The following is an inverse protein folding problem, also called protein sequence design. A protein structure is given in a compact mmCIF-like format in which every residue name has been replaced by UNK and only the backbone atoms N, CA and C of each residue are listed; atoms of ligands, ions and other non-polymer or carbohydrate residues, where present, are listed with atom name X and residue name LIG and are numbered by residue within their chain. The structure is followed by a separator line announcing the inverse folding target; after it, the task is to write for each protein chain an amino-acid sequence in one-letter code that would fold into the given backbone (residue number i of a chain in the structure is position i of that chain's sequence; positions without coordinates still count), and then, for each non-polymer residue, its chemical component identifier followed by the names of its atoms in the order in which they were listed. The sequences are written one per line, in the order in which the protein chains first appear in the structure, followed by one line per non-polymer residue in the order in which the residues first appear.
data_IF_274309385564
#
_entry.id   IF_274309385564
#
_cell.length_a   1.000
_cell.length_b   1.000
_cell.length_c   1.000
_cell.angle_alpha   90.00
_cell.angle_beta   90.00
_cell.angle_gamma   90.00
#
_symmetry.space_group_name_H-M   'P 1'
#
loop_
_entity.id
_entity.type
_entity.pdbx_description
1 polymer ?
#
# COMPACT_ATOMS: atom_id res chain seq x y z
N UNK A 1 34.00 -7.03 20.85
CA UNK A 1 34.72 -6.51 19.95
C UNK A 1 36.36 -6.29 20.18
N UNK A 2 36.71 -6.71 21.45
CA UNK A 2 38.02 -7.10 21.56
C UNK A 2 38.81 -8.44 20.91
N UNK A 3 38.10 -9.65 21.13
CA UNK A 3 38.62 -10.74 20.60
C UNK A 3 38.76 -10.65 19.00
N UNK A 4 38.44 -10.23 18.28
CA UNK A 4 38.42 -9.96 16.52
C UNK A 4 39.45 -9.12 16.32
N UNK A 5 40.10 -8.58 16.93
CA UNK A 5 40.67 -7.36 16.81
C UNK A 5 42.49 -7.37 17.28
N UNK A 6 42.22 -9.03 17.92
CA UNK A 6 43.62 -9.75 18.03
C UNK A 6 44.04 -10.63 17.54
N UNK A 7 42.75 -11.14 16.74
CA UNK A 7 43.34 -12.36 15.67
C UNK A 7 43.76 -11.69 14.17
N UNK A 8 42.99 -10.86 13.71
CA UNK A 8 43.41 -10.21 13.05
C UNK A 8 44.94 -9.13 12.72
N UNK A 9 45.58 -8.80 13.95
CA UNK A 9 46.54 -7.90 14.10
C UNK A 9 47.77 -9.39 14.15
N UNK A 10 47.87 -10.84 14.82
CA UNK A 10 48.34 -11.77 14.94
C UNK A 10 48.53 -12.24 13.39
N UNK A 11 47.22 -12.25 12.43
CA UNK A 11 47.67 -13.11 11.29
C UNK A 11 48.20 -11.94 10.56
N UNK A 12 47.92 -10.41 10.27
CA UNK A 12 48.77 -9.89 9.92
C UNK A 12 50.44 -9.73 10.15
N UNK A 13 50.75 -9.76 11.32
CA UNK A 13 52.10 -10.28 11.59
C UNK A 13 52.24 -10.99 11.05
N UNK A 14 52.13 -12.16 11.53
CA UNK A 14 52.27 -13.96 10.90
C UNK A 14 52.68 -13.68 9.14
N UNK A 15 51.75 -13.05 8.39
CA UNK A 15 52.01 -12.86 6.76
C UNK A 15 53.00 -12.01 6.56
N UNK A 16 53.58 -10.78 7.00
CA UNK A 16 54.55 -9.81 7.10
C UNK A 16 55.87 -10.64 7.56
N UNK A 17 56.24 -11.19 8.52
CA UNK A 17 56.85 -11.86 8.99
C UNK A 17 57.74 -13.16 7.69
N UNK A 18 56.44 -14.12 7.75
CA UNK A 18 56.76 -15.38 6.52
C UNK A 18 57.21 -14.28 5.05
N UNK A 19 56.58 -13.06 4.43
CA UNK A 19 57.19 -12.88 3.12
C UNK A 19 58.43 -12.04 3.08
N UNK A 20 58.73 -11.70 4.71
CA UNK A 20 60.16 -10.99 4.61
C UNK A 20 60.98 -11.84 4.79
N UNK A 21 61.10 -13.09 5.12
CA UNK A 21 61.99 -13.80 4.90
C UNK A 21 62.39 -14.70 4.10
N UNK A 22 61.45 -14.77 3.27
CA UNK A 22 61.78 -15.55 1.82
C UNK A 22 62.68 -14.57 0.82
N UNK A 23 62.96 -13.08 1.08
CA UNK A 23 63.78 -12.80 0.00
C UNK A 23 64.87 -12.18 0.68
N UNK A 24 65.87 -12.79 0.93
CA UNK A 24 66.98 -12.78 1.63
C UNK A 24 67.86 -11.04 1.69
N UNK A 25 67.10 -10.11 2.43
CA UNK A 25 66.48 -8.50 2.81
C UNK A 25 66.83 -8.13 3.60
N UNK A 26 67.20 -9.01 4.72
CA UNK A 26 67.86 -8.71 6.42
C UNK A 26 69.11 -8.10 6.19
N UNK A 27 69.63 -7.77 5.76
CA UNK A 27 71.42 -7.18 5.99
C UNK A 27 71.24 -6.03 4.73
N UNK A 28 70.95 -5.47 3.81
CA UNK A 28 70.91 -4.13 3.19
C UNK A 28 70.37 -3.05 4.13
N UNK A 29 70.95 -1.96 3.73
CA UNK A 29 70.98 -0.77 4.57
C UNK A 29 69.54 -0.07 3.40
N UNK A 30 69.03 -0.10 2.48
CA UNK A 30 68.33 0.12 1.46
C UNK A 30 66.73 -0.54 1.85
N UNK A 31 67.29 -1.50 2.87
CA UNK A 31 65.86 -2.61 3.13
C UNK A 31 65.35 -1.23 4.00
N UNK A 32 66.35 -1.36 5.37
CA UNK A 32 65.78 -0.93 6.38
C UNK A 32 65.19 0.54 6.20
N UNK A 33 66.05 1.34 5.36
CA UNK A 33 65.71 2.46 5.05
C UNK A 33 63.93 2.85 4.38
N UNK A 34 63.81 1.32 3.45
CA UNK A 34 62.41 1.29 2.81
C UNK A 34 61.19 1.15 3.81
N UNK A 35 61.92 0.14 4.85
CA UNK A 35 60.45 0.06 6.01
C UNK A 35 60.34 1.15 6.57
N UNK A 36 61.29 2.01 7.41
CA UNK A 36 61.18 3.18 7.87
C UNK A 36 60.49 4.06 7.53
N UNK A 37 60.73 4.35 5.65
CA UNK A 37 59.66 5.38 5.10
C UNK A 37 58.46 4.49 5.25
N UNK A 38 58.32 3.21 4.65
CA UNK A 38 56.99 2.86 5.15
C UNK A 38 55.84 3.29 6.29
N UNK A 39 57.20 2.99 7.49
CA UNK A 39 56.23 3.42 8.93
C UNK A 39 56.19 4.60 8.95
N UNK A 40 56.68 5.85 8.34
CA UNK A 40 56.79 7.28 8.42
C UNK A 40 55.57 7.58 7.73
N UNK A 41 55.31 6.75 6.55
CA UNK A 41 54.15 6.78 5.32
C UNK A 41 52.72 6.67 6.10
N UNK A 42 52.90 5.50 6.93
CA UNK A 42 51.53 5.25 8.09
C UNK A 42 51.13 6.04 9.49
N UNK A 43 52.45 6.54 9.74
CA UNK A 43 52.14 7.70 11.15
C UNK A 43 52.08 8.80 10.27
N UNK A 44 51.62 9.26 9.48
CA UNK A 44 51.12 10.82 8.01
C UNK A 44 49.54 10.43 7.75
N UNK A 45 49.02 9.59 8.14
CA UNK A 45 47.59 9.25 7.95
C UNK A 45 46.98 9.98 8.81
N UNK A 46 46.38 11.12 8.53
CA UNK A 46 45.39 11.50 9.12
C UNK A 46 44.37 10.57 9.61
N UNK A 47 44.17 10.08 10.99
CA UNK A 47 43.08 9.50 11.68
C UNK A 47 41.73 10.51 11.43
N UNK A 48 41.01 10.56 10.29
CA UNK A 48 40.11 10.94 10.53
C UNK A 48 38.51 10.28 11.54
N UNK A 49 38.27 11.14 12.19
CA UNK A 49 37.54 10.69 13.70
C UNK A 49 36.00 11.17 12.78
N UNK A 50 35.45 10.04 12.53
CA UNK A 50 34.08 9.80 11.96
C UNK A 50 33.14 10.59 13.40
N UNK A 51 32.29 11.21 13.10
CA UNK A 51 31.65 11.58 14.34
C UNK A 51 30.73 10.96 15.13
N UNK A 52 30.52 10.90 16.47
CA UNK A 52 30.15 9.32 16.81
C UNK A 52 28.22 9.92 17.73
N UNK A 53 27.42 9.23 18.02
CA UNK A 53 26.43 9.66 18.51
C UNK A 53 26.37 10.35 19.90
N UNK A 54 27.73 10.52 20.24
CA UNK A 54 27.81 11.31 21.80
C UNK A 54 28.31 12.82 21.11
N UNK A 55 28.74 12.96 20.18
CA UNK A 55 29.12 14.32 19.71
C UNK A 55 27.35 15.05 19.16
N UNK A 56 26.77 14.26 18.64
CA UNK A 56 25.46 14.96 18.27
C UNK A 56 24.33 14.81 19.63
N UNK A 57 24.41 13.80 20.89
CA UNK A 57 23.74 13.88 21.90
C UNK A 57 23.98 14.63 22.78
N UNK A 58 25.42 15.44 22.50
CA UNK A 58 25.88 16.81 23.34
C UNK A 58 24.96 17.94 23.15
N UNK A 59 24.53 18.12 22.23
CA UNK A 59 23.04 18.93 22.22
C UNK A 59 21.60 18.22 22.28
N UNK A 60 21.80 17.32 21.60
CA UNK A 60 19.93 16.40 21.53
C UNK A 60 20.03 16.05 22.28
N UNK A 61 20.32 15.84 23.60
CA UNK A 61 19.79 14.88 24.77
C UNK A 61 19.02 15.89 25.59
N UNK A 62 19.28 17.54 25.33
CA UNK A 62 18.54 18.74 25.87
C UNK A 62 16.55 18.33 25.63
N UNK A 63 15.93 18.04 26.59
CA UNK A 63 14.50 18.11 26.70
C UNK A 63 13.70 19.45 26.09
N UNK A 64 14.52 20.52 26.62
CA UNK A 64 14.30 21.60 26.11
C UNK A 64 14.38 22.51 24.63
N UNK A 65 15.40 21.68 23.87
CA UNK A 65 15.96 21.93 22.60
C UNK A 65 14.54 21.42 22.08
N UNK A 66 14.63 22.98 21.18
CA UNK A 66 12.95 22.90 19.93
C UNK A 66 13.62 24.22 19.18
N UNK A 67 13.03 23.64 17.68
CA UNK A 67 13.15 24.82 17.32
C UNK A 67 11.12 25.65 16.84
N UNK A 68 11.60 26.59 15.54
CA UNK A 68 10.09 26.47 15.54
C UNK A 68 9.82 26.09 13.93
N UNK A 69 8.84 25.89 13.05
CA UNK A 69 8.80 25.12 12.16
C UNK A 69 7.39 25.78 12.09
N UNK A 70 7.39 26.73 10.54
CA UNK A 70 5.95 27.19 10.30
C UNK A 70 4.83 27.71 11.53
N UNK A 71 5.59 28.13 12.10
CA UNK A 71 4.66 29.03 13.54
C UNK A 71 4.52 28.19 14.48
N UNK A 72 5.01 27.12 14.41
CA UNK A 72 5.08 25.96 15.84
C UNK A 72 6.38 25.91 16.14
N UNK A 73 6.22 25.42 17.62
CA UNK A 73 7.10 25.07 18.72
C UNK A 73 7.28 23.29 18.40
N UNK A 74 8.54 22.47 17.95
CA UNK A 74 8.83 21.62 17.13
C UNK A 74 9.91 21.00 18.39
N UNK A 75 10.11 19.69 19.51
CA UNK A 75 11.19 19.97 20.06
C UNK A 75 12.15 18.92 19.00
N UNK A 76 13.57 19.16 19.90
CA UNK A 76 14.63 18.61 18.77
C UNK A 76 15.29 17.21 19.68
N UNK A 77 14.80 17.19 20.90
CA UNK A 77 14.90 16.27 21.75
C UNK A 77 15.06 14.85 21.29
N UNK A 78 16.16 13.76 21.42
CA UNK A 78 16.29 12.45 21.09
C UNK A 78 16.73 11.76 22.10
N UNK A 79 16.67 10.97 23.16
CA UNK A 79 16.51 9.64 24.09
C UNK A 79 18.21 9.54 23.39
N UNK A 80 19.40 9.74 25.06
CA UNK A 80 20.54 8.67 24.05
C UNK A 80 20.04 7.50 23.94
N UNK A 81 19.27 6.47 24.31
CA UNK A 81 18.78 4.93 24.10
C UNK A 81 18.05 5.02 23.21
N UNK A 82 17.59 6.11 22.22
CA UNK A 82 16.89 5.79 21.42
C UNK A 82 17.23 5.04 20.13
N UNK A 83 18.50 4.34 19.67
CA UNK A 83 18.78 3.25 18.51
C UNK A 83 19.04 1.97 19.59
N UNK A 84 19.06 1.90 20.80
CA UNK A 84 19.41 0.70 21.60
C UNK A 84 18.72 -0.32 21.31
N UNK A 85 16.87 -0.36 20.94
CA UNK A 85 16.07 -1.44 20.84
C UNK A 85 16.38 -1.39 19.37
N UNK A 86 16.56 -0.32 18.61
CA UNK A 86 16.60 -0.61 17.01
C UNK A 86 17.08 -1.44 16.25
N UNK A 87 16.90 -2.64 15.20
CA UNK A 87 17.65 -2.74 14.20
C UNK A 87 18.77 -2.23 13.72
N UNK A 88 18.57 -0.96 13.57
CA UNK A 88 19.91 -0.11 13.03
C UNK A 88 21.27 0.11 14.76
N UNK A 89 20.31 -0.22 16.21
CA UNK A 89 21.61 0.17 16.84
C UNK A 89 23.22 0.03 16.55
N UNK A 90 23.38 -0.23 15.68
CA UNK A 90 24.71 -0.30 15.26
C UNK A 90 25.25 0.58 14.38
N UNK A 91 24.30 1.63 14.24
CA UNK A 91 24.79 2.61 12.93
C UNK A 91 24.56 3.94 14.03
N UNK A 92 25.79 4.79 13.32
CA UNK A 92 25.78 6.72 14.45
C UNK A 92 24.77 7.07 13.40
N UNK A 93 24.24 8.04 13.84
CA UNK A 93 23.15 8.74 13.52
C UNK A 93 23.40 9.76 12.49
N UNK A 94 24.83 10.16 11.95
CA UNK A 94 25.03 10.56 10.79
C UNK A 94 25.08 9.45 9.43
N UNK A 95 24.68 8.17 9.38
CA UNK A 95 24.67 7.01 8.54
C UNK A 95 23.34 7.72 8.16
N UNK A 96 22.15 7.86 8.86
CA UNK A 96 20.91 8.25 8.38
C UNK A 96 20.86 10.36 8.12
N UNK A 97 21.42 10.53 9.11
CA UNK A 97 21.51 12.09 8.83
C UNK A 97 22.84 12.52 8.27
N UNK A 98 22.86 12.47 7.30
CA UNK A 98 24.18 12.24 6.34
C UNK A 98 24.09 14.37 6.33
N UNK A 99 23.65 14.76 6.30
CA UNK A 99 24.00 16.31 6.41
C UNK A 99 24.22 16.43 7.64
N UNK A 100 24.20 16.18 8.42
CA UNK A 100 24.15 16.41 10.15
C UNK A 100 26.19 16.21 10.19
N UNK A 101 26.50 15.13 8.87
CA UNK A 101 28.10 15.08 9.22
C UNK A 101 28.80 15.93 8.86
N UNK A 102 29.35 17.38 9.94
CA UNK A 102 29.75 18.39 8.95
C UNK A 102 31.04 18.42 10.18
N UNK A 103 32.11 19.39 9.59
CA UNK A 103 33.23 19.21 10.58
C UNK A 103 33.12 19.88 11.75
N UNK A 104 32.37 21.19 11.59
CA UNK A 104 32.33 22.60 12.70
C UNK A 104 30.96 22.10 12.86
N UNK A 105 30.65 21.99 13.93
CA UNK A 105 28.89 22.61 14.60
C UNK A 105 28.61 23.93 14.99
N UNK A 106 27.39 24.46 14.94
CA UNK A 106 26.40 23.60 14.44
C UNK A 106 26.14 22.71 12.92
N UNK A 107 25.26 21.67 12.90
CA UNK A 107 24.63 21.50 11.66
C UNK A 107 23.68 22.15 11.17
N UNK A 108 23.81 22.66 9.46
CA UNK A 108 22.46 23.13 9.07
C UNK A 108 20.55 22.66 10.02
N UNK A 109 20.40 23.93 9.76
CA UNK A 109 19.13 24.21 10.71
C UNK A 109 18.05 23.46 10.09
N UNK A 110 18.06 23.21 8.58
CA UNK A 110 16.99 22.89 8.24
C UNK A 110 17.82 21.58 7.13
N UNK A 111 17.30 20.59 7.89
CA UNK A 111 17.96 18.98 7.04
C UNK A 111 16.77 18.23 6.60
N UNK A 112 16.92 17.87 5.49
CA UNK A 112 16.78 16.71 4.65
C UNK A 112 16.04 15.59 5.77
N UNK A 113 14.86 15.30 5.48
CA UNK A 113 14.34 14.00 5.84
C UNK A 113 15.07 13.10 5.33
N UNK A 114 15.32 11.87 5.94
CA UNK A 114 15.97 10.41 6.49
C UNK A 114 15.66 9.64 5.19
N UNK A 115 16.45 9.53 3.81
CA UNK A 115 16.30 9.06 3.09
C UNK A 115 15.96 7.03 3.34
N UNK A 116 15.16 6.49 3.72
CA UNK A 116 15.39 4.79 4.26
C UNK A 116 15.84 4.33 2.92
N UNK A 117 15.60 4.36 1.34
CA UNK A 117 16.00 4.26 -0.08
C UNK A 117 17.02 4.29 -0.01
N UNK A 118 18.31 4.85 0.36
CA UNK A 118 19.79 4.88 0.28
C UNK A 118 20.33 3.44 0.69
N UNK A 119 19.46 2.45 1.67
CA UNK A 119 20.34 1.73 2.06
C UNK A 119 18.81 0.28 1.59
N UNK A 120 17.70 0.78 2.15
CA UNK A 120 16.61 0.08 1.75
C UNK A 120 15.87 0.70 -0.18
N UNK A 121 16.99 0.07 -1.00
CA UNK A 121 16.31 0.86 -2.79
C UNK A 121 14.75 -0.44 -2.88
N UNK A 122 15.25 -1.67 -2.56
CA UNK A 122 13.87 -2.58 -2.97
C UNK A 122 12.77 -2.07 -2.62
N UNK A 123 12.90 -2.14 -1.55
CA UNK A 123 11.84 -1.88 -0.49
C UNK A 123 11.04 -0.18 -0.96
N UNK A 124 12.10 0.49 -1.15
CA UNK A 124 11.68 2.04 -1.55
C UNK A 124 11.25 1.86 -3.20
N UNK A 125 11.64 1.17 -3.86
CA UNK A 125 10.92 0.88 -5.13
C UNK A 125 9.53 0.42 -4.74
N UNK A 126 9.12 -0.31 -4.06
CA UNK A 126 8.08 -1.01 -4.34
C UNK A 126 7.05 -0.36 -3.54
N UNK A 127 7.90 0.71 -2.55
CA UNK A 127 6.71 1.82 -1.65
C UNK A 127 6.46 2.54 -2.74
N UNK A 128 7.44 2.93 -3.57
CA UNK A 128 6.71 4.10 -4.69
C UNK A 128 5.83 3.81 -5.94
N UNK A 129 5.71 2.53 -6.07
CA UNK A 129 4.96 1.70 -7.33
C UNK A 129 3.56 1.77 -6.94
N UNK A 130 4.01 1.76 -5.34
CA UNK A 130 2.80 1.12 -4.85
C UNK A 130 1.83 2.55 -4.73
N UNK A 131 0.18 2.40 -3.76
CA UNK A 131 -0.60 3.36 -4.16
C UNK A 131 -0.20 4.10 -2.92
N UNK A 132 0.33 4.13 -1.75
CA UNK A 132 0.58 5.19 -1.18
C UNK A 132 2.20 6.00 -1.21
N UNK A 133 2.90 5.45 -2.13
CA UNK A 133 4.35 5.85 -2.94
C UNK A 133 3.25 6.66 -4.33
N UNK A 134 2.76 6.66 -4.57
CA UNK A 134 1.80 7.62 -5.43
C UNK A 134 1.45 8.83 -4.92
N UNK A 135 0.75 8.20 -3.59
CA UNK A 135 0.08 9.49 -2.54
C UNK A 135 1.47 10.60 -2.33
N UNK A 136 2.17 9.62 -2.08
CA UNK A 136 3.11 10.68 -1.35
C UNK A 136 4.04 11.33 -2.08
N UNK A 137 4.43 11.11 -3.35
CA UNK A 137 4.70 11.69 -4.45
C UNK A 137 3.81 13.10 -5.09
N UNK A 138 2.21 12.80 -5.05
CA UNK A 138 1.35 13.83 -4.46
C UNK A 138 1.53 14.87 -3.50
N UNK A 139 2.17 14.59 -3.03
CA UNK A 139 2.39 15.54 -1.64
C UNK A 139 1.16 15.05 -1.22
N UNK A 140 0.41 14.51 -0.87
CA UNK A 140 -0.79 14.46 -0.04
C UNK A 140 -0.23 14.12 1.37
N UNK A 141 -1.20 15.37 1.91
CA UNK A 141 -1.20 14.87 3.60
C UNK A 141 -1.61 13.85 3.82
N UNK A 142 -2.27 12.81 3.88
CA UNK A 142 -2.90 11.41 4.43
C UNK A 142 -1.51 10.65 3.75
N UNK A 143 -0.98 11.00 2.94
CA UNK A 143 0.09 9.41 2.43
C UNK A 143 1.28 9.06 3.78
N UNK A 144 0.95 8.09 4.17
CA UNK A 144 2.01 7.41 5.16
C UNK A 144 3.85 8.04 4.13
N UNK A 145 4.87 7.40 5.27
CA UNK A 145 5.85 7.61 4.82
C UNK A 145 6.35 6.51 5.20
N UNK A 146 7.52 5.74 5.32
CA UNK A 146 8.27 4.50 6.47
C UNK A 146 8.26 4.77 7.62
N UNK A 147 8.15 6.19 8.32
CA UNK A 147 8.09 6.17 9.92
C UNK A 147 6.55 5.31 10.16
N UNK A 148 5.69 5.88 9.49
CA UNK A 148 4.45 5.51 10.04
C UNK A 148 3.96 4.35 10.21
N UNK A 149 4.69 3.62 9.48
CA UNK A 149 4.72 2.00 9.56
C UNK A 149 5.30 1.85 10.45
N UNK A 150 7.13 1.55 10.45
CA UNK A 150 7.94 1.13 11.12
C UNK A 150 8.33 1.86 12.47
N UNK A 151 8.33 3.41 12.38
CA UNK A 151 8.32 4.35 13.62
C UNK A 151 9.23 4.74 13.15
N UNK A 152 10.67 5.77 14.14
CA UNK A 152 11.55 6.55 13.52
C UNK A 152 12.78 5.66 14.35
N UNK A 153 13.31 6.45 15.32
CA UNK A 153 14.57 5.96 15.86
C UNK A 153 14.36 4.25 16.64
N UNK A 154 13.07 4.05 16.76
CA UNK A 154 12.82 3.07 18.04
C UNK A 154 12.24 1.58 16.99
N UNK A 155 12.48 1.66 15.40
CA UNK A 155 12.34 0.50 14.98
C UNK A 155 12.95 -0.88 14.96
N UNK A 156 11.76 -1.57 15.56
CA UNK A 156 12.44 -3.21 16.03
C UNK A 156 11.69 -3.94 15.07
N UNK A 157 12.18 -5.48 14.81
CA UNK A 157 12.42 -6.29 14.26
C UNK A 157 11.45 -6.96 14.11
N UNK A 158 10.20 -7.35 13.00
CA UNK A 158 8.65 -7.71 12.87
C UNK A 158 8.29 -8.99 13.66
N UNK A 159 9.40 -9.47 14.05
CA UNK A 159 9.00 -10.92 14.85
C UNK A 159 9.42 -11.02 16.64
N UNK A 160 9.12 -9.17 17.14
CA UNK A 160 8.44 -8.79 18.06
C UNK A 160 7.36 -8.33 18.25
N UNK A 161 6.38 -8.76 19.44
CA UNK A 161 5.30 -8.54 19.62
C UNK A 161 4.99 -6.76 19.89
N UNK A 162 6.18 -6.35 20.33
CA UNK A 162 5.88 -4.93 20.56
C UNK A 162 6.45 -4.19 19.29
N UNK A 163 6.47 -4.70 17.84
CA UNK A 163 6.59 -4.00 16.57
C UNK A 163 5.43 -3.67 16.00
N UNK A 164 5.58 -2.60 15.34
CA UNK A 164 4.58 -2.33 14.60
C UNK A 164 3.69 -2.96 13.67
N UNK A 165 4.94 -3.81 13.06
CA UNK A 165 4.94 -4.66 12.06
C UNK A 165 4.65 -6.08 12.06
N UNK A 166 4.63 -6.17 13.65
CA UNK A 166 4.43 -7.86 14.04
C UNK A 166 2.89 -8.13 13.48
N UNK A 167 3.07 -9.47 13.34
CA UNK A 167 1.84 -9.89 12.71
C UNK A 167 0.48 -9.76 13.35
N UNK A 168 0.63 -9.85 14.52
CA UNK A 168 -1.10 -9.25 15.50
C UNK A 168 -1.24 -7.84 15.24
N UNK A 169 -0.37 -6.94 14.80
CA UNK A 169 -0.27 -5.50 14.94
C UNK A 169 -0.70 -4.75 13.97
N UNK A 170 -0.44 -5.77 12.64
CA UNK A 170 -0.68 -5.16 11.22
C UNK A 170 -2.27 -4.72 11.35
N UNK A 171 -3.65 -5.45 11.50
CA UNK A 171 -4.45 -4.46 11.63
C UNK A 171 -4.74 -3.75 11.91
N UNK A 172 -4.09 -3.35 13.07
CA UNK A 172 -4.02 -2.04 14.29
C UNK A 172 -3.72 -0.98 13.07
N UNK A 173 -2.08 -1.49 12.73
CA UNK A 173 -1.72 -0.46 12.37
C UNK A 173 -1.79 -0.15 10.78
N UNK A 174 -2.82 -0.65 9.62
CA UNK A 174 -3.43 0.02 8.59
C UNK A 174 -4.98 0.74 9.34
N UNK A 175 -5.20 0.16 10.33
CA UNK A 175 -6.47 0.54 10.86
C UNK A 175 -6.42 2.36 11.21
N UNK A 176 -5.29 2.37 10.97
CA UNK A 176 -4.65 3.75 11.79
C UNK A 176 -4.98 4.51 10.78
N UNK A 177 -5.68 4.30 9.77
CA UNK A 177 -5.44 5.71 8.56
C UNK A 177 -7.05 4.89 8.14
N UNK A 178 -6.84 3.28 7.93
CA UNK A 178 -8.17 2.78 6.94
C UNK A 178 -9.56 2.24 7.65
N UNK A 179 -9.45 2.67 9.09
CA UNK A 179 -10.57 2.78 9.82
C UNK A 179 -12.09 3.39 9.91
N UNK A 180 -13.08 3.45 9.84
CA UNK A 180 -14.31 4.05 9.72
C UNK A 180 -13.79 5.42 10.09
N UNK A 181 -14.40 6.47 9.37
CA UNK A 181 -14.28 7.87 10.08
C UNK A 181 -12.82 8.52 10.04
N UNK A 182 -11.71 7.89 9.71
CA UNK A 182 -10.01 8.62 9.70
C UNK A 182 -10.11 9.21 8.47
N UNK A 183 -9.18 10.41 8.66
CA UNK A 183 -9.27 11.26 7.54
C UNK A 183 -9.24 10.68 5.82
N UNK A 184 -8.40 9.19 5.76
CA UNK A 184 -8.41 8.68 4.63
C UNK A 184 -9.82 8.23 3.88
N UNK A 185 -10.34 7.42 5.13
CA UNK A 185 -12.04 6.86 4.61
C UNK A 185 -12.86 8.14 4.33
N UNK A 186 -12.57 9.15 5.26
CA UNK A 186 -13.32 10.17 5.23
C UNK A 186 -13.39 10.91 3.36
N UNK A 187 -11.92 11.32 3.40
CA UNK A 187 -11.17 12.26 2.33
C UNK A 187 -11.57 11.40 0.98
N UNK A 188 -11.45 10.34 0.98
CA UNK A 188 -10.90 9.68 -0.51
C UNK A 188 -12.57 8.63 -0.80
N UNK A 189 -12.87 8.28 -1.75
CA UNK A 189 -14.10 7.21 -2.13
C UNK A 189 -13.23 6.21 -2.15
N UNK A 190 -13.26 5.55 -1.22
CA UNK A 190 -12.88 4.19 -0.44
C UNK A 190 -14.30 3.21 -0.71
N UNK A 191 -14.36 2.07 -1.10
CA UNK A 191 -15.58 1.26 -1.66
C UNK A 191 -15.97 0.36 -0.58
N UNK A 192 -14.95 0.30 0.20
CA UNK A 192 -15.41 -0.90 1.49
C UNK A 192 -15.41 0.15 3.00
N UNK A 193 -16.46 0.11 3.22
CA UNK A 193 -16.61 0.63 4.55
C UNK A 193 -16.46 -0.63 6.07
N UNK A 194 -16.12 -0.30 7.23
CA UNK A 194 -16.10 -0.96 8.61
C UNK A 194 -14.84 -1.84 8.27
N UNK A 195 -13.85 -1.89 7.31
CA UNK A 195 -13.02 -3.05 6.94
C UNK A 195 -12.59 -3.54 8.50
N UNK A 196 -12.21 -2.75 9.38
CA UNK A 196 -11.59 -3.56 10.57
C UNK A 196 -12.40 -4.48 11.60
N UNK A 197 -13.79 -3.99 11.55
CA UNK A 197 -14.62 -4.50 12.56
C UNK A 197 -15.23 -6.12 11.50
N UNK A 198 -15.48 -5.66 10.45
CA UNK A 198 -15.38 -6.67 9.21
C UNK A 198 -14.36 -7.82 9.28
N UNK A 199 -13.02 -7.50 9.28
CA UNK A 199 -12.14 -8.23 9.30
C UNK A 199 -12.00 -9.08 10.45
N UNK A 200 -12.12 -8.10 11.64
CA UNK A 200 -12.21 -9.20 12.92
C UNK A 200 -13.32 -10.25 13.07
N UNK A 201 -14.55 -9.72 13.13
CA UNK A 201 -16.06 -11.03 13.21
C UNK A 201 -15.16 -12.19 11.69
N UNK A 202 -14.51 -11.62 10.91
CA UNK A 202 -14.37 -12.83 9.82
C UNK A 202 -13.72 -14.16 10.27
N UNK A 203 -13.11 -15.34 9.39
CA UNK A 203 -12.83 -15.94 9.89
C UNK A 203 -11.12 -15.87 10.24
N UNK A 204 -10.10 -14.73 9.55
CA UNK A 204 -8.51 -14.79 9.48
C UNK A 204 -8.74 -13.67 10.78
N UNK A 205 -9.86 -12.80 10.92
CA UNK A 205 -9.84 -11.81 12.34
C UNK A 205 -9.87 -12.66 13.84
N UNK A 206 -10.81 -13.97 13.51
CA UNK A 206 -10.96 -15.20 14.69
C UNK A 206 -9.97 -15.70 14.85
N UNK A 207 -9.42 -16.10 13.63
CA UNK A 207 -8.24 -16.57 13.85
C UNK A 207 -6.77 -16.27 14.63
N UNK A 208 -7.03 -15.27 14.09
CA UNK A 208 -5.49 -13.91 14.58
C UNK A 208 -5.95 -13.57 16.35
N UNK A 209 -7.14 -13.07 16.72
CA UNK A 209 -7.46 -12.69 17.90
C UNK A 209 -8.18 -13.36 18.85
N UNK A 210 -8.95 -13.94 18.45
CA UNK A 210 -9.46 -15.12 19.50
C UNK A 210 -8.74 -16.30 19.25
N UNK A 211 -8.28 -16.50 18.49
CA UNK A 211 -7.76 -18.67 18.19
C UNK A 211 -5.40 -18.23 18.72
N UNK A 212 -5.39 -16.66 18.88
CA UNK A 212 -4.10 -16.40 18.51
C UNK A 212 -2.93 -17.34 17.65
N UNK A 213 -3.94 -17.36 16.24
CA UNK A 213 -3.41 -18.38 15.52
C UNK A 213 -2.08 -17.38 14.23
N UNK A 214 -0.98 -16.73 14.71
CA UNK A 214 -0.42 -15.75 14.09
C UNK A 214 0.12 -16.14 12.13
N UNK A 215 -0.11 -17.93 11.97
CA UNK A 215 -0.47 -18.39 10.49
C UNK A 215 -1.49 -17.29 10.15
N UNK A 216 -2.48 -17.08 10.32
CA UNK A 216 -3.82 -16.62 9.79
C UNK A 216 -3.45 -15.66 8.80
N UNK A 217 -4.26 -15.06 7.71
CA UNK A 217 -3.92 -14.00 7.41
C UNK A 217 -4.20 -12.46 7.45
N UNK A 218 -3.34 -11.89 7.63
CA UNK A 218 -3.45 -10.46 7.64
C UNK A 218 -3.68 -9.09 6.31
N UNK A 219 -4.12 -8.21 6.77
CA UNK A 219 -4.26 -7.57 5.40
C UNK A 219 -2.81 -7.06 4.35
N UNK A 220 -2.09 -7.45 5.13
CA UNK A 220 -0.65 -7.16 4.15
C UNK A 220 -0.67 -8.69 3.49
N UNK A 221 -0.78 -9.81 3.98
CA UNK A 221 -0.96 -10.79 3.40
C UNK A 221 -1.58 -11.24 1.77
N UNK A 222 -2.60 -10.05 1.76
CA UNK A 222 -3.42 -10.34 0.55
C UNK A 222 -3.16 -8.88 -0.07
N UNK A 223 -3.03 -7.92 0.04
CA UNK A 223 -2.96 -6.66 -0.80
C UNK A 223 -1.21 -6.37 -0.78
N UNK A 224 -0.15 -6.94 -0.07
CA UNK A 224 1.06 -6.59 0.28
C UNK A 224 1.82 -6.14 1.57
N UNK A 225 2.93 -5.68 1.58
CA UNK A 225 3.98 -5.05 2.31
C UNK A 225 4.00 -4.07 1.82
N UNK A 226 5.32 -3.67 1.34
CA UNK A 226 5.68 -2.15 0.51
C UNK A 226 5.28 -1.62 -0.59
N UNK A 227 4.63 -2.98 -2.11
CA UNK A 227 4.31 -3.02 -2.91
C UNK A 227 2.80 -3.12 -2.64
N UNK A 228 1.62 -2.26 -2.60
CA UNK A 228 0.38 -1.97 -2.21
C UNK A 228 -0.54 -1.62 -3.46
N UNK A 229 -0.83 -2.59 -4.50
CA UNK A 229 -1.47 -2.11 -5.07
C UNK A 229 -3.04 -1.72 -4.95
N UNK A 230 -4.10 -1.05 -5.61
CA UNK A 230 -5.58 -1.25 -5.65
C UNK A 230 -5.82 -2.61 -6.27
N UNK A 231 -7.22 -2.98 -6.05
CA UNK A 231 -8.17 -4.17 -6.65
C UNK A 231 -8.04 -3.83 -7.97
N UNK A 232 -8.07 -2.71 -8.64
CA UNK A 232 -8.02 -2.54 -9.71
C UNK A 232 -6.95 -2.97 -10.90
N UNK A 233 -5.64 -2.55 -9.80
CA UNK A 233 -4.63 -3.20 -10.98
C UNK A 233 -4.60 -4.19 -11.24
N UNK A 234 -3.92 -4.97 -13.16
CA UNK A 234 -4.08 -6.04 -12.91
C UNK A 234 -2.84 -6.79 -12.42
N UNK A 235 -1.50 -5.92 -12.21
CA UNK A 235 -0.04 -6.73 -11.13
C UNK A 235 -0.68 -6.95 -9.81
N UNK A 236 -2.14 -6.11 -9.04
CA UNK A 236 -2.25 -6.30 -7.98
C UNK A 236 -2.42 -7.73 -7.54
N UNK A 237 -1.98 -8.46 -5.79
CA UNK A 237 -2.61 -9.57 -5.81
C UNK A 237 -3.84 -10.14 -5.13
N UNK A 238 -4.71 -8.59 -5.13
CA UNK A 238 -5.93 -8.78 -4.71
C UNK A 238 -6.85 -8.51 -6.43
N UNK A 239 -6.38 -8.26 -7.40
CA UNK A 239 -7.17 -8.21 -8.67
C UNK A 239 -8.03 -9.57 -8.71
N UNK A 240 -9.00 -9.20 -9.80
CA UNK A 240 -9.88 -10.77 -9.99
C UNK A 240 -9.12 -11.74 -10.55
N UNK A 241 -8.02 -11.21 -11.68
CA UNK A 241 -6.88 -12.21 -11.91
C UNK A 241 -5.99 -13.25 -11.15
N UNK A 242 -6.06 -12.60 -10.07
CA UNK A 242 -4.65 -12.68 -9.07
C UNK A 242 -4.90 -13.41 -7.89
N UNK A 243 -6.27 -13.18 -7.56
CA UNK A 243 -7.18 -13.26 -6.03
C UNK A 243 -6.96 -14.69 -5.90
N UNK A 244 -7.36 -15.90 -6.99
CA UNK A 244 -7.49 -17.05 -6.67
C UNK A 244 -5.96 -17.71 -6.18
N UNK A 245 -4.88 -17.11 -6.64
CA UNK A 245 -3.60 -17.33 -6.36
C UNK A 245 -3.22 -16.86 -5.08
N UNK A 246 -3.54 -15.53 -4.60
CA UNK A 246 -3.02 -15.24 -3.41
C UNK A 246 -3.55 -16.08 -2.33
N UNK A 247 -5.07 -16.70 -2.45
CA UNK A 247 -5.85 -17.34 -1.29
C UNK A 247 -4.92 -18.71 -1.40
N UNK A 248 -4.68 -19.14 -2.89
CA UNK A 248 -3.61 -20.69 -2.27
C UNK A 248 -2.23 -20.65 -2.07
N UNK A 249 -1.94 -19.27 -1.94
CA UNK A 249 -0.69 -19.46 -1.30
C UNK A 249 -0.47 -20.30 0.72
N UNK A 250 -1.72 -19.99 0.93
CA UNK A 250 -2.46 -20.64 2.06
C UNK A 250 -2.92 -21.91 1.86
N UNK A 251 -4.54 -21.88 0.99
CA UNK A 251 -5.60 -22.62 0.92
C UNK A 251 -4.76 -23.36 -0.42
N UNK A 252 -4.33 -24.46 -0.17
CA UNK A 252 -3.55 -25.50 -1.83
C UNK A 252 -4.51 -26.12 -1.97
N UNK A 253 -5.15 -26.61 -1.58
CA UNK A 253 -6.69 -27.29 -2.16
C UNK A 253 -7.78 -26.53 -2.25
N UNK A 254 -8.03 -25.48 -2.51
CA UNK A 254 -8.89 -24.84 -2.99
C UNK A 254 -10.03 -25.28 -3.82
N UNK A 255 -9.08 -25.02 -5.37
CA UNK A 255 -9.09 -25.89 -6.26
C UNK A 255 -10.09 -27.40 -6.44
N UNK A 256 -9.16 -27.98 -5.61
CA UNK A 256 -9.88 -29.81 -5.45
C UNK A 256 -11.69 -29.48 -5.11
N UNK A 257 -11.45 -28.40 -4.58
CA UNK A 257 -12.93 -28.21 -3.78
C UNK A 257 -14.15 -27.35 -4.63
N UNK A 258 -13.25 -26.62 -5.58
CA UNK A 258 -14.65 -25.84 -6.49
C UNK A 258 -15.07 -26.64 -7.70
N UNK A 259 -13.68 -27.53 -8.45
CA UNK A 259 -14.02 -28.08 -9.24
C UNK A 259 -15.27 -29.33 -9.75
N UNK A 260 -15.60 -29.77 -7.85
CA UNK A 260 -16.79 -30.33 -7.91
C UNK A 260 -17.99 -29.30 -7.44
N UNK A 261 -17.88 -28.57 -7.61
CA UNK A 261 -19.32 -27.15 -7.74
C UNK A 261 -19.49 -26.60 -8.79
N UNK A 262 -18.11 -26.20 -9.43
CA UNK A 262 -18.02 -25.19 -10.49
C UNK A 262 -17.45 -25.95 -11.98
N UNK A 263 -17.67 -26.22 -13.20
CA UNK A 263 -17.64 -27.11 -14.23
C UNK A 263 -16.46 -26.96 -14.84
N UNK A 264 -15.69 -27.69 -14.74
CA UNK A 264 -14.01 -27.17 -15.36
C UNK A 264 -14.21 -26.89 -16.68
N UNK A 265 -15.11 -26.70 -17.69
CA UNK A 265 -14.96 -26.66 -19.00
C UNK A 265 -15.18 -25.02 -18.98
N UNK A 266 -16.35 -24.31 -18.28
CA UNK A 266 -16.38 -22.94 -17.91
C UNK A 266 -15.49 -22.23 -17.83
N UNK A 267 -14.21 -22.82 -16.67
CA UNK A 267 -12.87 -21.69 -16.69
C UNK A 267 -11.92 -21.46 -18.05
N UNK A 268 -12.13 -22.50 -18.56
CA UNK A 268 -11.38 -22.55 -20.12
C UNK A 268 -11.93 -22.18 -21.35
N UNK A 269 -13.20 -22.39 -21.26
CA UNK A 269 -13.55 -21.58 -22.48
C UNK A 269 -14.60 -20.10 -22.21
N UNK A 270 -14.78 -19.84 -21.11
CA UNK A 270 -15.34 -18.31 -20.95
C UNK A 270 -14.55 -17.37 -20.13
N UNK A 271 -13.34 -16.85 -20.52
CA UNK A 271 -13.32 -15.96 -18.93
C UNK A 271 -14.21 -14.59 -18.65
N UNK A 272 -14.26 -14.97 -17.30
CA UNK A 272 -15.60 -14.20 -16.28
C UNK A 272 -16.62 -14.65 -16.13
N UNK A 273 -16.86 -16.22 -16.67
CA UNK A 273 -18.41 -16.81 -16.63
C UNK A 273 -18.49 -17.26 -14.97
N UNK A 274 -16.66 -17.27 -14.29
CA UNK A 274 -17.22 -18.06 -12.95
C UNK A 274 -16.99 -16.83 -12.50
N UNK A 275 -17.20 -17.08 -11.31
CA UNK A 275 -17.50 -15.96 -9.61
C UNK A 275 -16.22 -15.97 -9.34
N UNK A 276 -15.14 -15.00 -9.30
CA UNK A 276 -14.19 -15.06 -8.03
C UNK A 276 -14.23 -15.34 -6.66
N UNK A 277 -13.43 -16.12 -6.38
CA UNK A 277 -13.57 -16.62 -4.71
C UNK A 277 -13.98 -15.16 -4.31
N UNK A 278 -13.82 -14.24 -3.96
CA UNK A 278 -14.30 -12.96 -3.40
C UNK A 278 -15.64 -12.76 -3.62
N UNK A 279 -15.93 -13.02 -4.71
CA UNK A 279 -17.69 -13.01 -4.80
C UNK A 279 -18.12 -13.95 -4.47
N UNK A 280 -18.05 -14.83 -3.55
CA UNK A 280 -18.74 -15.47 -2.26
C UNK A 280 -18.75 -15.28 -1.05
N UNK A 281 -17.15 -15.32 -1.14
CA UNK A 281 -16.42 -14.85 -0.23
C UNK A 281 -15.63 -13.98 0.21
N UNK A 282 -16.45 -12.82 0.49
CA UNK A 282 -15.84 -11.12 0.80
C UNK A 282 -15.07 -11.09 1.78
N UNK A 283 -14.05 -10.85 1.80
CA UNK A 283 -12.98 -10.65 2.45
C UNK A 283 -13.09 -9.73 3.91
N UNK A 284 -14.33 -8.30 2.97
CA UNK A 284 -14.64 -7.30 4.11
C UNK A 284 -15.89 -7.08 4.56
N UNK A 285 -16.42 -8.28 4.68
CA UNK A 285 -17.99 -8.26 5.10
C UNK A 285 -17.89 -9.83 6.07
N UNK A 286 -19.02 -9.66 7.06
CA UNK A 286 -19.47 -10.65 8.35
C UNK A 286 -19.89 -12.37 7.74
N UNK A 287 -21.20 -11.75 7.42
CA UNK A 287 -22.24 -12.31 6.91
C UNK A 287 -22.25 -13.27 5.40
N UNK A 288 -21.93 -14.22 5.65
CA UNK A 288 -21.95 -15.24 4.59
C UNK A 288 -23.25 -16.40 4.67
N UNK A 289 -24.02 -16.01 5.51
CA UNK A 289 -25.30 -16.91 4.90
C UNK A 289 -26.06 -16.56 4.41
N UNK A 290 -26.40 -15.35 3.72
CA UNK A 290 -27.29 -14.74 2.33
C UNK A 290 -26.59 -14.77 1.47
N UNK A 291 -25.84 -15.40 0.97
CA UNK A 291 -24.66 -15.56 -0.45
C UNK A 291 -25.08 -15.71 -1.25
N UNK A 292 -25.96 -17.17 -0.80
CA UNK A 292 -26.93 -18.40 -1.53
C UNK A 292 -27.63 -18.28 -2.18
N UNK A 293 -28.76 -17.47 -1.99
CA UNK A 293 -29.28 -16.88 -2.79
C UNK A 293 -29.08 -16.25 -4.02
N UNK A 294 -28.88 -17.05 -5.36
CA UNK A 294 -29.09 -16.04 -6.38
C UNK A 294 -29.96 -15.07 -6.84
N UNK A 295 -30.01 -14.00 -5.96
CA UNK A 295 -31.07 -13.00 -6.01
C UNK A 295 -31.56 -12.33 -7.70
N UNK A 296 -32.25 -13.07 -8.43
CA UNK A 296 -32.87 -12.54 -10.00
C UNK A 296 -33.18 -11.35 -10.07
N UNK A 297 -32.86 -11.21 -11.68
CA UNK A 297 -32.97 -9.17 -11.95
C UNK A 297 -35.01 -9.25 -11.75
N UNK A 298 -35.53 -10.33 -11.48
CA UNK A 298 -36.72 -10.15 -11.34
C UNK A 298 -37.39 -9.73 -9.91
N UNK A 299 -36.37 -9.68 -8.74
CA UNK A 299 -36.43 -9.41 -7.07
C UNK A 299 -36.39 -8.12 -7.15
N UNK A 300 -34.99 -7.70 -8.25
CA UNK A 300 -35.35 -5.89 -8.28
C UNK A 300 -36.50 -5.35 -9.37
N UNK A 301 -37.07 -5.73 -10.25
CA UNK A 301 -37.80 -5.60 -10.99
C UNK A 301 -39.07 -5.44 -10.51
N UNK A 302 -39.81 -6.00 -9.08
CA UNK A 302 -40.25 -6.24 -8.47
C UNK A 302 -41.16 -4.66 -8.32
N UNK A 303 -40.04 -3.97 -7.91
CA UNK A 303 -40.27 -2.36 -7.27
C UNK A 303 -39.84 -1.89 -8.23
N UNK A 304 -38.31 -2.09 -8.96
CA UNK A 304 -37.62 -0.61 -10.03
C UNK A 304 -38.41 -1.25 -11.21
N UNK A 305 -39.39 -1.55 -11.52
CA UNK A 305 -39.98 -1.41 -13.40
C UNK A 305 -40.99 -0.56 -12.76
N UNK A 306 -41.76 0.25 -11.69
CA UNK A 306 -42.68 1.00 -11.05
C UNK A 306 -42.23 2.33 -11.72
N UNK A 307 -43.45 3.26 -11.82
CA UNK A 307 -43.31 4.46 -12.34
C UNK A 307 -43.28 5.16 -10.66
N UNK A 308 -43.45 5.16 -9.65
CA UNK A 308 -43.65 5.63 -8.86
C UNK A 308 -42.54 5.44 -7.70
N UNK A 309 -41.83 4.71 -7.88
CA UNK A 309 -40.30 4.45 -7.14
C UNK A 309 -39.59 5.46 -7.38
N UNK A 310 -39.20 5.99 -6.18
CA UNK A 310 -38.16 7.30 -6.28
C UNK A 310 -37.27 6.71 -4.41
N UNK A 311 -36.04 7.59 -4.65
CA UNK A 311 -35.55 7.87 -3.37
C UNK A 311 -35.45 9.45 -3.20
N UNK A 312 -35.19 10.11 -2.18
CA UNK A 312 -34.82 11.09 -1.38
C UNK A 312 -33.46 11.51 -1.31
N UNK A 313 -32.58 12.88 -2.80
CA UNK A 313 -31.32 12.82 -2.60
C UNK A 313 -31.33 14.60 -2.44
N UNK A 314 -30.62 14.51 -0.95
CA UNK A 314 -30.62 16.43 -0.67
C UNK A 314 -31.43 17.00 -0.87
N UNK A 315 -33.04 16.26 -0.20
CA UNK A 315 -34.38 17.13 -0.38
C UNK A 315 -34.74 16.50 -1.97
N UNK A 316 -34.39 16.23 -2.65
CA UNK A 316 -35.00 16.22 -4.15
C UNK A 316 -35.39 14.80 -4.47
N UNK A 317 -36.38 14.65 -5.37
CA UNK A 317 -36.92 13.18 -5.62
C UNK A 317 -36.66 12.91 -6.84
N UNK A 318 -35.71 11.79 -6.54
CA UNK A 318 -34.90 11.17 -7.80
C UNK A 318 -36.12 9.79 -8.04
N UNK A 319 -35.85 9.30 -9.36
CA UNK A 319 -36.99 8.41 -9.94
C UNK A 319 -35.61 7.27 -9.63
N UNK A 320 -36.26 6.13 -9.18
CA UNK A 320 -35.90 4.70 -9.18
C UNK A 320 -35.76 3.94 -10.01
N UNK A 321 -36.81 4.22 -10.94
CA UNK A 321 -37.44 3.69 -12.38
C UNK A 321 -36.15 2.79 -13.02
N UNK A 322 -36.36 1.80 -13.02
CA UNK A 322 -35.22 0.79 -14.26
C UNK A 322 -35.97 0.53 -15.56
N UNK A 323 -35.86 1.29 -16.51
CA UNK A 323 -36.06 0.70 -17.98
C UNK A 323 -34.90 -0.73 -18.29
N UNK A 324 -35.59 -1.85 -18.67
CA UNK A 324 -34.67 -3.25 -18.87
C UNK A 324 -34.37 -2.54 -20.32
N UNK A 325 -35.21 -1.62 -21.51
CA UNK A 325 -35.17 -1.83 -22.89
C UNK A 325 -33.68 -1.61 -23.11
N UNK A 326 -33.14 -0.15 -22.24
CA UNK A 326 -31.73 0.14 -22.40
C UNK A 326 -30.44 -0.75 -21.66
N UNK A 327 -31.04 -1.65 -20.90
CA UNK A 327 -29.79 -2.59 -20.55
C UNK A 327 -30.17 -3.79 -21.49
N UNK A 328 -31.04 -4.48 -22.17
CA UNK A 328 -31.17 -5.37 -23.43
C UNK A 328 -30.16 -4.55 -24.37
N UNK A 329 -30.38 -3.40 -24.67
CA UNK A 329 -29.59 -2.59 -25.89
C UNK A 329 -27.83 -2.54 -25.26
N UNK A 330 -27.48 -2.92 -24.22
CA UNK A 330 -26.22 -2.43 -23.91
C UNK A 330 -25.48 -3.21 -24.04
N UNK A 331 -23.96 -2.97 -24.29
CA UNK A 331 -22.87 -4.24 -24.03
C UNK A 331 -22.90 -5.00 -22.95
N UNK A 332 -23.40 -4.65 -21.72
CA UNK A 332 -23.98 -5.44 -20.48
C UNK A 332 -25.25 -6.44 -20.44
N UNK A 333 -25.57 -6.82 -21.81
CA UNK A 333 -26.81 -7.54 -21.93
C UNK A 333 -26.73 -8.26 -21.25
N UNK A 334 -26.07 -9.64 -21.27
CA UNK A 334 -25.46 -10.90 -20.21
C UNK A 334 -25.21 -10.67 -19.35
N UNK A 335 -24.96 -9.39 -18.18
CA UNK A 335 -24.66 -9.81 -16.87
C UNK A 335 -26.20 -9.29 -16.25
N UNK A 336 -25.93 -10.27 -15.10
CA UNK A 336 -27.34 -9.68 -13.93
C UNK A 336 -26.91 -8.84 -12.63
N UNK A 337 -28.40 -7.67 -12.61
CA UNK A 337 -28.21 -6.45 -11.55
C UNK A 337 -26.87 -6.66 -10.45
N UNK A 338 -27.13 -7.91 -10.13
CA UNK A 338 -26.49 -8.24 -8.58
C UNK A 338 -24.43 -8.26 -8.94
N UNK A 339 -24.47 -8.69 -10.36
CA UNK A 339 -23.32 -8.47 -10.59
C UNK A 339 -22.31 -6.83 -10.49
N UNK A 340 -23.40 -6.04 -11.15
CA UNK A 340 -22.81 -4.65 -11.05
C UNK A 340 -22.96 -4.12 -9.71
N UNK A 341 -24.04 -4.42 -9.07
CA UNK A 341 -24.53 -4.17 -8.14
C UNK A 341 -23.89 -4.84 -6.82
N UNK A 342 -22.81 -5.14 -6.58
CA UNK A 342 -22.50 -6.39 -5.48
C UNK A 342 -21.88 -5.74 -4.39
N UNK A 343 -22.54 -4.91 -4.32
CA UNK A 343 -22.51 -3.98 -2.84
C UNK A 343 -24.40 -4.30 -1.93
N UNK A 344 -25.18 -5.14 -2.95
CA UNK A 344 -26.22 -4.95 -2.03
C UNK A 344 -26.21 -6.33 -1.39
N UNK A 345 -27.35 -5.99 0.10
CA UNK A 345 -26.87 -7.59 1.06
C UNK A 345 -28.18 -8.10 0.59
N UNK A 346 -28.01 -9.22 0.27
CA UNK A 346 -29.03 -10.62 0.13
C UNK A 346 -29.66 -10.18 1.58
N UNK A 347 -31.17 -10.90 1.11
CA UNK A 347 -32.08 -11.17 2.30
C UNK A 347 -31.98 -10.36 3.32
N UNK A 348 -32.43 -9.08 3.34
CA UNK A 348 -32.81 -7.92 3.64
C UNK A 348 -34.09 -7.47 3.61
N UNK A 349 -35.04 -6.85 3.91
CA UNK A 349 -36.65 -5.93 3.51
C UNK A 349 -36.15 -5.61 2.62
N UNK A 350 -35.71 -4.78 2.40
CA UNK A 350 -35.04 -3.52 0.87
C UNK A 350 -33.28 -3.95 1.03
N UNK A 351 -33.19 -4.84 -0.36
CA UNK A 351 -32.03 -4.86 -0.62
C UNK A 351 -30.97 -3.84 -1.06
N UNK A 352 -31.70 -3.28 -1.71
CA UNK A 352 -31.15 -1.87 -2.38
C UNK A 352 -30.43 -1.01 -1.21
N UNK A 353 -30.87 -1.03 0.08
CA UNK A 353 -30.63 -0.49 1.63
C UNK A 353 -28.64 0.27 1.22
N UNK A 354 -28.69 -1.07 0.87
CA UNK A 354 -26.98 -1.20 1.25
C UNK A 354 -26.16 -0.65 -0.24
N UNK A 355 -26.96 -0.44 -1.27
CA UNK A 355 -26.49 0.16 -2.83
C UNK A 355 -25.69 1.23 -2.99
N UNK A 356 -24.73 1.74 -3.03
CA UNK A 356 -24.04 2.68 -3.47
C UNK A 356 -23.60 2.53 -5.10
N UNK A 357 -22.40 3.25 -5.79
CA UNK A 357 -22.16 3.55 -6.62
C UNK A 357 -21.74 2.16 -7.48
N UNK A 358 -22.00 1.55 -9.02
CA UNK A 358 -21.54 0.37 -9.04
C UNK A 358 -20.13 0.69 -9.46
N UNK A 359 -18.80 -0.43 -8.68
CA UNK A 359 -17.66 -0.33 -9.00
C UNK A 359 -17.28 -1.08 -10.79
N UNK A 360 -17.15 -0.44 -11.51
CA UNK A 360 -16.80 -0.60 -12.92
C UNK A 360 -15.66 -0.89 -12.90
N UNK A 361 -14.49 -1.33 -11.91
CA UNK A 361 -13.20 -1.28 -11.99
C UNK A 361 -12.80 -3.14 -11.86
N UNK A 362 -13.97 -3.45 -11.35
CA UNK A 362 -13.83 -4.72 -11.14
C UNK A 362 -14.02 -6.00 -11.82
N UNK A 363 -14.63 -5.42 -13.33
CA UNK A 363 -14.73 -5.50 -14.47
C UNK A 363 -13.33 -5.52 -15.18
N UNK A 364 -13.68 -4.37 -15.54
CA UNK A 364 -12.40 -3.49 -16.61
C UNK A 364 -10.98 -2.69 -15.94
N UNK A 365 -10.85 -3.78 -15.28
CA UNK A 365 -9.32 -3.13 -14.66
C UNK A 365 -8.21 -2.76 -15.30
N UNK A 366 -8.19 -2.55 -16.14
CA UNK A 366 -6.69 -1.76 -17.15
C UNK A 366 -7.03 -0.64 -17.65
N UNK A 367 -8.94 -0.30 -17.84
CA UNK A 367 -9.07 0.69 -17.91
C UNK A 367 -9.62 1.94 -16.65
N UNK A 368 -9.91 1.40 -15.50
CA UNK A 368 -10.07 1.81 -14.40
C UNK A 368 -8.65 2.33 -13.57
N UNK A 369 -7.62 1.42 -13.98
CA UNK A 369 -6.08 1.66 -13.45
C UNK A 369 -5.61 2.87 -14.43
N UNK A 370 -6.38 3.49 -15.52
CA UNK A 370 -5.52 4.09 -16.79
C UNK A 370 -6.58 5.65 -16.31
N UNK A 371 -7.68 5.15 -16.15
CA UNK A 371 -8.92 6.49 -15.20
C UNK A 371 -8.71 6.55 -13.93
N UNK A 372 -7.76 6.22 -13.19
CA UNK A 372 -7.54 6.32 -11.62
C UNK A 372 -6.35 7.12 -11.44
N UNK A 373 -5.82 6.87 -12.52
CA UNK A 373 -3.97 7.71 -12.80
C UNK A 373 -4.47 9.00 -13.63
N UNK A 374 -5.21 9.35 -14.49
CA UNK A 374 -5.71 10.40 -14.86
C UNK A 374 -6.38 11.56 -13.62
N UNK A 375 -6.01 12.74 -14.16
CA UNK A 375 -6.65 14.00 -13.65
C UNK A 375 -7.98 13.67 -13.35
N UNK A 376 -8.97 13.13 -13.80
CA UNK A 376 -10.83 12.90 -13.61
C UNK A 376 -10.34 11.54 -12.49
N UNK A 377 -9.79 10.68 -12.38
CA UNK A 377 -9.94 9.55 -11.48
C UNK A 377 -9.64 10.15 -10.00
N UNK A 378 -8.34 11.10 -10.20
CA UNK A 378 -7.45 11.72 -9.37
C UNK A 378 -8.63 12.62 -8.21
N UNK A 379 -9.47 13.35 -9.32
CA UNK A 379 -10.34 14.73 -9.08
C UNK A 379 -11.50 13.81 -8.07
N UNK A 380 -12.07 12.55 -8.81
CA UNK A 380 -13.18 11.80 -8.01
C UNK A 380 -12.79 10.84 -7.11
N UNK A 381 -11.62 10.41 -6.82
CA UNK A 381 -11.29 9.88 -5.90
C UNK A 381 -11.07 10.88 -4.50
N UNK A 382 -10.87 12.28 -4.76
CA UNK A 382 -10.60 13.62 -3.83
C UNK A 382 -11.73 13.91 -3.45
N UNK A 383 -13.02 13.53 -4.32
CA UNK A 383 -13.82 14.13 -4.04
C UNK A 383 -14.68 15.33 -4.50
N UNK A 384 -13.74 15.78 -5.62
CA UNK A 384 -14.06 17.65 -5.96
C UNK A 384 -15.16 17.31 -6.75
N UNK A 385 -15.70 18.40 -6.74
CA UNK A 385 -17.22 18.90 -7.11
C UNK A 385 -17.01 18.55 -8.51
N UNK A 386 -18.27 18.18 -9.01
CA UNK A 386 -18.18 17.96 -10.82
C UNK A 386 -16.65 17.09 -11.62
N UNK A 387 -16.46 16.03 -10.17
CA UNK A 387 -15.25 14.98 -10.97
C UNK A 387 -16.41 14.00 -11.60
N UNK A 388 -15.77 13.66 -12.98
CA UNK A 388 -16.74 12.73 -13.75
C UNK A 388 -16.04 11.38 -13.16
N UNK A 389 -17.17 10.30 -13.08
CA UNK A 389 -16.84 8.79 -12.72
C UNK A 389 -17.13 8.20 -14.63
N UNK A 390 -17.04 6.58 -14.43
CA UNK A 390 -17.07 6.18 -15.48
C UNK A 390 -18.82 6.18 -16.50
N UNK A 391 -19.67 6.51 -15.60
CA UNK A 391 -20.98 6.78 -15.83
C UNK A 391 -21.31 8.26 -16.32
N UNK A 392 -20.81 9.75 -15.65
CA UNK A 392 -20.48 10.66 -17.00
C UNK A 392 -20.36 10.88 -18.05
N UNK A 393 -19.60 9.38 -18.11
CA UNK A 393 -18.69 9.42 -19.95
C UNK A 393 -19.78 8.59 -20.71
N UNK A 394 -19.80 7.45 -20.40
CA UNK A 394 -20.43 5.79 -19.99
C UNK A 394 -22.09 5.96 -20.27
N UNK A 395 -22.90 6.65 -19.63
CA UNK A 395 -23.54 6.25 -19.37
C UNK A 395 -24.34 5.19 -18.19
N UNK A 396 -25.26 4.97 -17.44
CA UNK A 396 -25.45 3.93 -16.70
C UNK A 396 -26.03 2.95 -17.03
N UNK A 397 -27.09 2.74 -17.49
CA UNK A 397 -27.88 1.60 -18.09
C UNK A 397 -27.81 1.16 -19.50
N UNK A 398 -27.87 2.26 -19.90
CA UNK A 398 -27.08 1.90 -21.43
C UNK A 398 -25.86 2.13 -21.86
N UNK A 399 -24.79 1.12 -21.58
CA UNK A 399 -23.60 1.63 -21.98
C UNK A 399 -23.46 1.12 -23.79
N UNK A 400 -22.95 1.42 -24.59
CA UNK A 400 -22.82 1.22 -26.23
C UNK A 400 -21.74 1.13 -26.37
N UNK A 401 -20.89 0.08 -27.22
CA UNK A 401 -19.40 0.43 -27.62
C UNK A 401 -19.08 2.05 -28.21
N UNK A 402 -17.89 2.21 -28.04
CA UNK A 402 -17.39 3.30 -28.28
C UNK A 402 -17.04 3.04 -29.95
N UNK A 403 -17.60 1.63 -30.68
CA UNK A 403 -17.57 1.58 -32.34
C UNK A 403 -19.24 2.14 -32.49
N UNK A 404 -20.09 2.53 -31.68
CA UNK A 404 -21.50 2.68 -32.33
C UNK A 404 -21.64 3.82 -32.09
N UNK A 405 -22.24 4.14 -33.44
CA UNK A 405 -22.25 5.49 -33.76
C UNK A 405 -23.21 7.01 -33.17
N UNK A 406 -24.03 5.93 -32.11
CA UNK A 406 -24.61 6.42 -31.22
C UNK A 406 -24.77 6.56 -29.66
N UNK A 407 -23.47 6.22 -29.53
CA UNK A 407 -22.88 6.28 -28.32
C UNK A 407 -21.80 7.70 -27.68
N UNK A 408 -22.18 7.78 -26.69
CA UNK A 408 -22.08 9.24 -25.80
C UNK A 408 -20.45 9.22 -26.22
N UNK A 409 -19.22 8.57 -25.98
CA UNK A 409 -17.76 8.29 -26.65
C UNK A 409 -17.49 7.77 -27.80
N UNK A 410 -18.74 7.86 -28.60
CA UNK A 410 -18.13 7.70 -30.04
C UNK A 410 -17.41 9.12 -30.67
N UNK A 411 -16.46 8.81 -31.39
CA UNK A 411 -15.32 9.66 -31.78
C UNK A 411 -16.19 11.20 -32.44
N UNK A 412 -17.01 11.40 -32.98
CA UNK A 412 -18.05 12.13 -33.33
C UNK A 412 -18.77 13.36 -32.24
N UNK A 413 -19.07 12.09 -31.59
CA UNK A 413 -19.53 13.18 -29.93
C UNK A 413 -19.13 13.37 -28.83
N UNK A 414 -17.94 13.02 -28.90
CA UNK A 414 -16.61 13.39 -27.79
C UNK A 414 -16.43 14.72 -27.40
N UNK A 415 -16.36 15.26 -28.60
CA UNK A 415 -16.42 16.99 -28.41
C UNK A 415 -17.52 17.68 -27.92
N UNK A 416 -18.79 16.91 -27.58
CA UNK A 416 -19.70 17.90 -27.24
C UNK A 416 -19.64 17.27 -26.02
N UNK A 417 -19.29 15.75 -25.61
CA UNK A 417 -19.58 15.68 -23.81
C UNK A 417 -18.38 15.87 -23.26
N UNK A 418 -17.18 16.23 -23.78
CA UNK A 418 -15.83 17.40 -23.08
C UNK A 418 -16.57 18.57 -22.63
N UNK A 419 -17.21 19.07 -23.73
CA UNK A 419 -17.78 20.26 -23.93
C UNK A 419 -18.90 20.39 -22.38
N UNK A 420 -19.42 19.69 -22.06
CA UNK A 420 -20.48 19.66 -20.60
C UNK A 420 -19.52 20.51 -19.51
N UNK A 421 -18.33 19.86 -19.47
CA UNK A 421 -17.72 20.69 -18.63
C UNK A 421 -16.13 21.53 -18.54
N UNK A 422 -15.96 21.14 -19.80
CA UNK A 422 -14.74 21.61 -20.22
C UNK A 422 -15.18 22.81 -21.25
N UNK A 423 -15.73 24.10 -20.65
CA UNK A 423 -16.72 25.14 -21.32
C UNK A 423 -15.42 26.04 -21.39
N UNK A 424 -13.94 26.58 -22.15
CA UNK A 424 -13.28 27.71 -22.08
C UNK A 424 -14.27 29.16 -22.94
#
# INVERSE_FOLDING_TARGET
MKFKKEVVMKKLKYFLYTRFASLGCLNSTLCRYSIFVILLLFISIPVVYGQTNDDCLSCHNDPELSKMRGGKKISLYVRPDALNKSVHSTLECTFCHSEAAVTDFPHPENMTPVNCGDCHDGAMTDFMEGIHGAALKRNDHNAPTCKECHGSHQIITPKDPKSRTYKMNIPVLCGQCHREGAPVSRGYNVSQHNILENYSQGTHGIGLYEKGLTVTATCNDCHGNHKILPHTNLNSSVSRKNIAATCMTCHARIEDVHVKIINKTLWEKSPGAIPACTDCHPPHKVELRNVLDNITDKTCLVCHERDNVHKMVDGKQVSLKVDVVPIANSVHKSITCVKCHSDITPNITRPCETAEKVDCSSCHAEVADIYASSGHGQAYDRKMENAPYCTECHGTHLVKSKNDETSPVFRSAVPALCGNCHQN
#
